data_IF_378499687810
#
_entry.id   IF_378499687810
#
_cell.length_a   1.000
_cell.length_b   1.000
_cell.length_c   1.000
_cell.angle_alpha   90.00
_cell.angle_beta   90.00
_cell.angle_gamma   90.00
#
_symmetry.space_group_name_H-M   'P 1'
#
loop_
_entity.id
_entity.type
_entity.pdbx_description
1 polymer ?
#
# COMPACT_ATOMS: atom_id res chain seq x y z
N UNK A 1 10.07 -22.06 1.77
CA UNK A 1 10.09 -20.09 1.11
C UNK A 1 8.70 -20.44 0.63
N UNK A 2 8.16 -19.33 1.01
CA UNK A 2 6.66 -18.34 0.67
C UNK A 2 6.85 -18.34 -0.35
N UNK A 3 6.22 -18.70 -1.48
CA UNK A 3 5.65 -18.57 -2.15
C UNK A 3 4.19 -16.96 -2.51
N UNK A 4 4.27 -16.19 -3.16
CA UNK A 4 3.23 -15.45 -3.21
C UNK A 4 2.99 -15.17 -4.54
N UNK A 5 2.13 -14.90 -4.85
CA UNK A 5 1.04 -15.16 -6.44
C UNK A 5 0.03 -13.79 -6.20
N UNK A 6 0.96 -12.96 -7.09
CA UNK A 6 -0.15 -11.21 -6.92
C UNK A 6 -0.55 -11.20 -8.49
N UNK A 7 -1.73 -10.65 -8.57
CA UNK A 7 -2.66 -10.36 -9.48
C UNK A 7 -2.45 -8.59 -9.57
N UNK A 8 -2.21 -7.71 -10.21
CA UNK A 8 -2.98 -6.34 -10.10
C UNK A 8 -4.62 -6.09 -11.03
N UNK A 9 -5.54 -5.54 -10.36
CA UNK A 9 -6.75 -5.27 -10.76
C UNK A 9 -6.27 -4.10 -12.05
N UNK A 10 -6.77 -4.31 -13.06
CA UNK A 10 -7.17 -4.08 -14.84
C UNK A 10 -7.12 -2.68 -14.46
N UNK A 11 -6.26 -1.78 -15.10
CA UNK A 11 -6.43 -0.14 -14.75
C UNK A 11 -5.87 0.28 -13.51
N UNK A 12 -4.95 -0.41 -12.97
CA UNK A 12 -4.47 0.08 -11.59
C UNK A 12 -3.10 1.32 -11.56
N UNK A 13 -2.42 1.06 -13.25
CA UNK A 13 -1.54 2.25 -12.91
C UNK A 13 -1.82 3.59 -13.02
N UNK A 14 -2.92 3.44 -14.04
CA UNK A 14 -3.64 4.52 -14.89
C UNK A 14 -4.65 5.24 -13.65
N UNK A 15 -5.12 4.38 -12.97
CA UNK A 15 -6.39 4.74 -12.02
C UNK A 15 -5.00 5.44 -10.63
N UNK A 16 -4.27 5.12 -9.97
CA UNK A 16 -3.57 5.96 -8.85
C UNK A 16 -2.49 7.03 -9.47
N UNK A 17 -1.88 6.79 -11.02
CA UNK A 17 -1.36 7.88 -11.77
C UNK A 17 -2.75 9.49 -11.67
N UNK A 18 -3.98 8.63 -11.98
CA UNK A 18 -4.99 9.93 -11.50
C UNK A 18 -5.49 10.18 -10.33
N UNK A 19 -5.96 9.64 -9.68
CA UNK A 19 -5.97 9.63 -8.24
C UNK A 19 -4.99 10.85 -7.72
N UNK A 20 -4.04 10.41 -7.30
CA UNK A 20 -2.77 10.81 -7.49
C UNK A 20 -2.55 12.47 -7.19
N UNK A 21 -2.97 12.79 -8.43
CA UNK A 21 -3.69 13.93 -8.77
C UNK A 21 -4.29 14.55 -7.95
N UNK A 22 -5.08 14.26 -7.26
CA UNK A 22 -6.36 14.96 -6.79
C UNK A 22 -6.23 14.47 -5.06
N UNK A 23 -5.18 13.55 -4.62
CA UNK A 23 -5.47 13.05 -3.62
C UNK A 23 -3.77 12.56 -3.21
N UNK A 24 -3.76 12.75 -1.72
CA UNK A 24 -2.48 11.46 -1.26
C UNK A 24 -2.92 10.43 -0.45
N UNK A 25 -1.88 9.58 -1.54
CA UNK A 25 -2.12 8.37 -1.77
C UNK A 25 -1.34 7.31 -0.31
N UNK A 26 -2.47 6.78 0.76
CA UNK A 26 -1.62 6.10 1.93
C UNK A 26 -2.14 4.09 1.26
N UNK A 27 -0.97 3.68 1.39
CA UNK A 27 -1.24 2.65 2.43
C UNK A 27 -1.97 1.57 3.11
N UNK A 28 -3.17 1.29 3.45
CA UNK A 28 -3.36 0.76 5.03
C UNK A 28 -4.05 -0.81 4.88
N UNK A 29 -3.18 -2.13 5.50
CA UNK A 29 -3.41 -3.08 5.03
C UNK A 29 -2.98 -4.16 6.16
N UNK A 30 -3.72 -5.21 6.47
CA UNK A 30 -3.38 -6.43 7.53
C UNK A 30 -2.52 -6.90 6.77
N UNK A 31 -1.74 -6.95 6.14
CA UNK A 31 -0.77 -7.66 5.36
C UNK A 31 0.82 -7.07 6.53
N UNK A 32 1.29 -8.14 6.78
CA UNK A 32 2.65 -8.34 7.70
C UNK A 32 3.43 -7.18 6.17
N UNK A 33 4.79 -6.47 7.68
CA UNK A 33 5.36 -5.46 6.96
C UNK A 33 5.93 -5.62 5.74
N UNK A 34 7.06 -6.78 5.37
CA UNK A 34 7.38 -6.96 4.22
C UNK A 34 6.46 -7.10 3.50
N UNK A 35 5.09 -7.91 3.42
CA UNK A 35 4.52 -8.17 2.30
C UNK A 35 4.20 -6.89 1.84
N UNK A 36 3.44 -5.58 2.82
CA UNK A 36 3.42 -4.46 2.52
C UNK A 36 4.14 -3.72 1.43
N UNK A 37 5.63 -3.57 1.78
CA UNK A 37 6.42 -3.26 1.25
C UNK A 37 6.91 -3.47 -0.52
N UNK A 38 6.82 -4.95 -0.38
CA UNK A 38 7.10 -5.66 -1.52
C UNK A 38 6.06 -5.07 -2.78
N UNK A 39 4.14 -5.20 -2.19
CA UNK A 39 3.44 -4.90 -2.82
C UNK A 39 3.93 -3.19 -3.31
N UNK A 40 4.23 -2.37 -2.66
CA UNK A 40 4.22 -0.84 -2.81
C UNK A 40 5.37 -0.52 -3.91
N UNK A 41 6.70 -1.66 -3.80
CA UNK A 41 7.41 -1.14 -4.77
C UNK A 41 6.60 -2.06 -6.36
N UNK A 42 6.12 -3.14 -6.08
CA UNK A 42 5.43 -2.98 -7.43
C UNK A 42 4.45 -2.23 -8.35
N UNK A 43 4.05 -1.51 -7.36
CA UNK A 43 2.36 -0.30 -7.87
C UNK A 43 3.73 1.04 -7.61
N UNK A 44 4.49 1.31 -7.17
CA UNK A 44 5.27 2.50 -7.06
C UNK A 44 6.67 2.39 -6.95
N UNK A 45 7.28 1.64 -8.10
CA UNK A 45 8.90 1.51 -8.03
C UNK A 45 10.01 2.99 -8.02
N UNK A 46 8.89 3.95 -7.86
CA UNK A 46 9.90 5.44 -8.24
C UNK A 46 9.23 6.35 -6.71
N UNK A 47 9.10 5.66 -5.75
CA UNK A 47 8.22 6.41 -4.49
C UNK A 47 7.82 7.27 -4.88
N UNK A 48 6.73 7.51 -5.95
CA UNK A 48 6.05 8.78 -5.85
C UNK A 48 4.89 9.08 -5.43
N UNK A 49 4.23 8.00 -5.49
CA UNK A 49 2.56 7.52 -4.85
C UNK A 49 2.90 7.58 -3.37
N UNK A 50 3.58 6.56 -3.04
CA UNK A 50 3.24 6.42 -1.59
C UNK A 50 4.30 6.67 -0.42
N UNK A 51 5.60 6.10 -0.99
CA UNK A 51 6.90 6.85 -0.60
C UNK A 51 6.80 5.68 0.70
N UNK A 52 6.73 6.99 2.08
CA UNK A 52 6.72 6.24 3.83
C UNK A 52 4.97 5.90 4.25
N UNK A 53 4.21 6.14 3.28
CA UNK A 53 2.73 6.03 3.91
C UNK A 53 1.92 4.70 3.92
N UNK A 54 2.70 4.14 4.52
CA UNK A 54 2.56 3.09 4.21
C UNK A 54 1.79 2.09 6.02
N UNK A 55 1.22 2.02 5.90
CA UNK A 55 0.20 1.07 7.65
C UNK A 55 0.23 -0.29 7.01
N UNK A 56 1.37 -1.20 8.02
CA UNK A 56 1.13 -2.53 7.69
C UNK A 56 0.10 -2.91 8.61
N UNK A 57 0.08 -4.23 8.94
CA UNK A 57 -0.10 -4.74 10.73
C UNK A 57 0.40 -4.36 11.51
N UNK A 58 1.25 -4.26 11.21
CA UNK A 58 3.00 -4.35 12.43
C UNK A 58 2.87 -2.94 13.53
N UNK A 59 2.54 -1.31 12.10
CA UNK A 59 2.33 -0.50 12.55
C UNK A 59 0.85 -0.33 12.91
N UNK A 60 -0.42 -1.50 12.65
CA UNK A 60 -1.70 -1.09 12.93
C UNK A 60 -1.78 -0.90 15.18
N UNK A 61 -2.83 0.06 15.19
CA UNK A 61 -2.57 -0.04 16.46
C UNK A 61 -3.80 -0.92 17.25
N UNK A 62 -4.87 -1.78 15.75
CA UNK A 62 -6.36 -2.84 16.60
C UNK A 62 -5.67 -4.36 14.93
N UNK A 63 -5.71 -5.07 15.77
CA UNK A 63 -5.43 -5.96 14.66
C UNK A 63 -6.97 -6.23 14.01
N UNK A 64 -7.71 -5.82 14.42
CA UNK A 64 -9.27 -5.94 14.02
C UNK A 64 -9.68 -4.93 13.21
N UNK A 65 -9.18 -3.64 13.15
CA UNK A 65 -9.60 -2.39 13.03
C UNK A 65 -9.08 -1.89 12.25
N UNK A 66 -9.11 -0.94 10.96
CA UNK A 66 -8.07 -0.03 10.61
C UNK A 66 -8.64 1.38 11.09
N UNK A 67 -8.07 2.01 11.42
CA UNK A 67 -8.00 3.44 12.02
C UNK A 67 -7.00 4.22 11.76
N UNK A 68 -7.29 5.52 11.25
CA UNK A 68 -6.85 6.43 10.43
C UNK A 68 -5.79 7.39 11.87
N UNK A 69 -4.34 6.42 11.79
CA UNK A 69 -3.04 6.92 12.30
C UNK A 69 -2.15 7.33 11.30
N UNK A 70 -2.26 7.42 10.10
CA UNK A 70 -0.99 8.23 9.74
C UNK A 70 -1.68 9.36 9.27
N UNK A 71 -0.62 10.25 9.74
CA UNK A 71 -0.53 11.64 10.01
C UNK A 71 -0.15 12.02 8.43
#
# INVERSE_FOLDING_TARGET
MLWYHTRLRPGTKEFLERISKLYELHICTFGVRLYAHTIATILDPKLKLFSHRILSRDECFSPHAKTANLK
#
